data_IF_653375245039
#
_entry.id   IF_653375245039
#
_cell.length_a   1.000
_cell.length_b   1.000
_cell.length_c   1.000
_cell.angle_alpha   90.00
_cell.angle_beta   90.00
_cell.angle_gamma   90.00
#
_symmetry.space_group_name_H-M   'P 1'
#
loop_
_entity.id
_entity.type
_entity.pdbx_description
1 polymer ?
#
# COMPACT_ATOMS: atom_id res chain seq x y z
N UNK A 1 -7.87 -3.65 17.15
CA UNK A 1 -6.30 -2.89 16.81
C UNK A 1 -6.99 -1.51 16.83
N UNK A 2 -6.40 -0.46 16.74
CA UNK A 2 -7.08 0.67 16.42
C UNK A 2 -6.59 1.09 14.55
N UNK A 3 -6.84 1.07 13.66
CA UNK A 3 -6.48 0.74 12.16
C UNK A 3 -6.42 2.08 12.22
N UNK A 4 -7.07 3.49 12.38
CA UNK A 4 -7.00 4.74 12.10
C UNK A 4 -5.06 4.91 12.57
N UNK A 5 -4.97 4.27 14.04
CA UNK A 5 -2.98 4.69 14.70
C UNK A 5 -2.59 4.36 13.98
N UNK A 6 -2.63 2.51 13.59
CA UNK A 6 -1.94 1.68 12.74
C UNK A 6 -1.59 2.32 10.63
N UNK A 7 -2.53 2.67 10.51
CA UNK A 7 -2.17 3.99 8.84
C UNK A 7 -1.68 4.85 9.32
N UNK A 8 -1.73 6.09 10.37
CA UNK A 8 -1.25 6.99 10.88
C UNK A 8 0.26 6.71 10.97
N UNK A 9 0.80 5.64 11.46
CA UNK A 9 2.00 5.31 12.04
C UNK A 9 2.76 5.00 10.90
N UNK A 10 1.78 3.70 9.86
CA UNK A 10 2.79 3.89 8.48
C UNK A 10 3.05 4.55 7.51
N UNK A 11 2.35 5.78 7.47
CA UNK A 11 2.41 6.99 6.53
C UNK A 11 3.55 7.70 6.50
N UNK A 12 3.67 7.57 7.90
CA UNK A 12 4.51 8.59 8.67
C UNK A 12 5.95 8.16 8.61
N UNK A 13 5.95 6.53 8.83
CA UNK A 13 7.41 6.42 8.76
C UNK A 13 8.31 6.44 8.08
N UNK A 14 8.28 6.83 6.75
CA UNK A 14 9.20 7.12 5.64
C UNK A 14 9.60 8.49 5.99
N UNK A 15 8.99 9.61 6.92
CA UNK A 15 9.67 10.67 7.07
C UNK A 15 10.91 10.70 8.34
N UNK A 16 11.02 9.63 8.79
CA UNK A 16 11.78 9.63 9.97
C UNK A 16 13.32 9.10 9.88
N UNK A 17 13.44 8.85 8.32
CA UNK A 17 15.05 8.63 7.87
C UNK A 17 15.13 7.58 8.12
N UNK A 18 15.16 6.75 9.06
CA UNK A 18 15.48 5.47 9.39
C UNK A 18 13.99 4.19 8.45
N UNK A 19 14.31 3.30 7.67
CA UNK A 19 13.33 2.38 7.30
C UNK A 19 12.89 1.47 8.01
N UNK A 20 11.70 1.15 7.44
CA UNK A 20 10.91 0.43 8.79
C UNK A 20 11.50 -0.70 9.46
N UNK A 21 11.43 -0.46 10.69
CA UNK A 21 11.88 -1.36 11.64
C UNK A 21 10.56 -2.52 12.47
N UNK A 22 11.54 -3.54 12.51
CA UNK A 22 10.58 -4.63 13.01
C UNK A 22 9.36 -5.20 12.35
N UNK A 23 9.80 -5.45 10.96
CA UNK A 23 8.55 -5.94 9.85
C UNK A 23 8.08 -7.03 10.10
N UNK A 24 8.22 -7.94 10.97
CA UNK A 24 7.32 -9.17 11.45
C UNK A 24 6.45 -8.69 12.19
N UNK A 25 7.03 -7.54 13.27
CA UNK A 25 5.23 -7.02 14.00
C UNK A 25 4.83 -6.42 12.78
N UNK A 26 4.81 -5.86 12.34
CA UNK A 26 4.05 -4.91 11.02
C UNK A 26 3.01 -6.12 10.31
N UNK A 27 3.63 -6.93 9.83
CA UNK A 27 3.17 -8.04 8.59
C UNK A 27 2.04 -8.50 9.76
N UNK A 28 2.18 -8.97 11.48
CA UNK A 28 1.62 -9.60 11.81
C UNK A 28 -0.15 -8.59 11.99
N UNK A 29 0.21 -7.10 11.95
CA UNK A 29 -1.20 -6.25 11.86
C UNK A 29 -1.59 -6.25 10.91
N UNK A 30 -0.52 -6.24 9.28
CA UNK A 30 -1.83 -6.15 8.20
C UNK A 30 -1.98 -7.54 8.14
N UNK A 31 -1.69 -8.58 8.33
CA UNK A 31 -2.34 -9.76 8.06
C UNK A 31 -4.10 -9.64 8.95
N UNK A 32 -3.73 -9.35 10.20
CA UNK A 32 -4.79 -9.40 11.09
C UNK A 32 -5.98 -8.07 10.46
N UNK A 33 -5.27 -7.14 9.66
CA UNK A 33 -6.54 -6.28 9.25
C UNK A 33 -7.18 -6.48 7.61
N UNK A 34 -6.14 -7.57 7.13
CA UNK A 34 -6.49 -8.67 6.24
C UNK A 34 -7.93 -9.36 5.99
N UNK A 35 -7.62 -10.01 7.27
CA UNK A 35 -8.63 -11.01 8.67
C UNK A 35 -9.76 -10.35 8.58
N UNK A 36 -9.71 -9.08 9.37
CA UNK A 36 -10.62 -8.34 9.41
C UNK A 36 -11.84 -7.73 9.07
N UNK A 37 -11.20 -7.16 7.42
CA UNK A 37 -11.81 -6.57 5.78
C UNK A 37 -12.94 -7.63 5.51
N UNK A 38 -11.78 -9.15 5.68
CA UNK A 38 -12.75 -10.21 4.92
C UNK A 38 -14.11 -10.63 5.52
N UNK A 39 -13.62 -10.71 7.00
CA UNK A 39 -15.30 -10.39 8.06
C UNK A 39 -16.08 -9.59 7.52
N UNK A 40 -15.55 -8.19 7.68
CA UNK A 40 -16.17 -6.93 7.04
C UNK A 40 -16.91 -7.17 5.59
N UNK A 41 -16.22 -7.79 4.98
CA UNK A 41 -16.61 -7.89 3.47
C UNK A 41 -18.30 -9.08 3.59
N UNK A 42 -18.26 -9.71 4.29
CA UNK A 42 -18.84 -10.92 4.41
C UNK A 42 -19.81 -10.96 5.98
N UNK A 43 -19.85 -9.81 6.12
CA UNK A 43 -20.90 -9.33 7.39
C UNK A 43 -22.22 -8.22 6.80
N UNK A 44 -23.19 -8.98 7.38
CA UNK A 44 -24.76 -8.36 7.10
C UNK A 44 -24.94 -7.35 7.60
N UNK A 45 -24.07 -6.38 8.18
CA UNK A 45 -23.71 -4.89 8.43
C UNK A 45 -23.42 -4.43 7.22
N UNK A 46 -24.34 -3.49 6.83
CA UNK A 46 -23.62 -2.71 5.06
C UNK A 46 -23.14 -1.86 5.28
N UNK A 47 -22.79 -1.14 6.92
CA UNK A 47 -21.69 -0.27 6.88
C UNK A 47 -20.21 -1.23 6.87
N UNK A 48 -20.29 -1.89 7.60
CA UNK A 48 -18.93 -2.44 7.44
C UNK A 48 -18.58 -3.35 6.15
N UNK A 49 -19.43 -3.94 5.50
CA UNK A 49 -19.10 -4.15 4.30
C UNK A 49 -19.17 -3.31 3.03
N UNK A 50 -19.73 -2.25 2.99
CA UNK A 50 -19.36 -0.74 2.40
C UNK A 50 -17.56 -0.42 2.77
N UNK A 51 -17.21 -0.15 4.56
CA UNK A 51 -16.12 0.13 4.47
C UNK A 51 -15.11 -0.76 4.16
N UNK A 52 -15.28 -2.30 4.18
CA UNK A 52 -14.11 -3.10 3.80
C UNK A 52 -13.93 -2.97 1.97
N UNK A 53 -14.55 -2.42 1.43
CA UNK A 53 -14.57 -2.58 -0.35
C UNK A 53 -13.63 -1.33 -0.51
N UNK A 54 -13.84 -0.08 0.31
CA UNK A 54 -13.10 1.12 0.23
C UNK A 54 -11.50 0.07 0.46
N UNK A 55 -11.64 -0.40 0.97
CA UNK A 55 -10.06 -1.16 1.98
C UNK A 55 -9.27 -1.87 0.92
N UNK A 56 -10.10 -3.08 0.18
CA UNK A 56 -9.30 -4.18 -0.47
C UNK A 56 -9.16 -3.20 -1.98
N UNK A 57 -7.35 -3.84 -1.90
CA UNK A 57 -7.28 -3.38 -4.07
C UNK A 57 -6.83 -4.23 -4.45
N UNK A 58 -7.87 -4.67 -5.63
CA UNK A 58 -7.04 -5.39 -6.90
C UNK A 58 -6.90 -4.61 -8.41
N UNK A 59 -5.52 -5.41 -8.83
CA UNK A 59 -5.20 -4.67 -10.06
C UNK A 59 -3.22 -4.75 -9.87
N UNK A 60 -2.66 -3.89 -10.82
CA UNK A 60 -1.12 -3.87 -10.76
C UNK A 60 -1.23 -2.60 -9.78
N UNK A 61 -0.03 -3.28 -9.42
CA UNK A 61 0.82 -2.33 -8.18
C UNK A 61 2.16 -2.19 -8.52
N UNK A 62 3.21 -1.03 -8.32
CA UNK A 62 4.12 -0.99 -8.61
C UNK A 62 5.06 -0.39 -7.30
N UNK A 63 6.55 -0.80 -7.42
CA UNK A 63 7.67 -0.67 -6.19
C UNK A 63 8.64 0.03 -7.10
N UNK A 64 9.04 1.08 -6.78
CA UNK A 64 10.13 1.76 -7.42
C UNK A 64 11.31 2.00 -6.66
N UNK A 65 12.31 1.48 -7.13
CA UNK A 65 13.60 1.81 -6.41
C UNK A 65 14.44 2.50 -6.96
N UNK A 66 15.45 3.56 -6.45
CA UNK A 66 16.15 3.93 -6.76
C UNK A 66 17.81 3.35 -6.73
N UNK A 67 18.00 3.05 -8.25
CA UNK A 67 19.52 2.27 -8.69
C UNK A 67 19.74 0.77 -7.93
N UNK A 68 18.43 0.39 -7.77
CA UNK A 68 18.39 -1.03 -7.03
C UNK A 68 18.80 -2.41 -7.58
N UNK A 69 20.04 -3.20 -7.51
CA UNK A 69 20.24 -4.36 -7.75
C UNK A 69 19.89 -5.64 -8.15
N UNK A 70 19.32 -6.41 -7.07
CA UNK A 70 18.80 -7.06 -6.67
C UNK A 70 17.36 -7.19 -6.10
N UNK A 71 16.42 -7.80 -6.35
CA UNK A 71 15.31 -7.73 -5.49
C UNK A 71 15.47 -8.73 -4.75
N UNK A 72 15.13 -8.52 -3.10
CA UNK A 72 14.89 -9.42 -1.75
C UNK A 72 13.44 -9.59 -1.74
N UNK A 73 12.65 -10.93 -1.90
CA UNK A 73 11.30 -11.55 -1.93
C UNK A 73 11.42 -11.49 -0.30
N UNK A 74 11.37 -10.87 0.33
CA UNK A 74 11.44 -11.19 2.05
C UNK A 74 9.90 -11.48 2.31
N UNK A 75 8.51 -11.30 1.90
CA UNK A 75 7.28 -11.65 2.05
C UNK A 75 6.84 -10.90 2.84
N UNK A 76 7.51 -10.17 3.40
CA UNK A 76 6.66 -9.07 4.26
C UNK A 76 5.71 -7.71 3.36
N UNK A 77 5.06 -6.64 4.26
CA UNK A 77 4.24 -6.23 3.62
C UNK A 77 4.70 -4.99 3.60
N UNK A 78 5.08 -4.02 2.75
CA UNK A 78 5.46 -2.73 1.61
C UNK A 78 4.63 -2.00 1.03
N UNK A 79 5.10 -0.55 1.02
CA UNK A 79 4.62 -0.02 0.30
C UNK A 79 4.59 0.09 -0.79
N UNK A 80 3.57 0.10 -1.65
CA UNK A 80 3.53 0.13 -3.31
C UNK A 80 2.71 0.98 -3.66
N UNK A 81 2.77 1.45 -5.25
CA UNK A 81 1.98 2.28 -6.15
C UNK A 81 1.14 1.56 -6.81
N UNK A 82 -0.52 2.05 -6.80
CA UNK A 82 -1.27 1.86 -7.72
C UNK A 82 -1.34 2.81 -8.56
N UNK A 83 -0.61 3.98 -8.76
CA UNK A 83 -0.31 5.29 -9.65
C UNK A 83 -0.13 4.41 -11.42
N UNK A 84 -0.67 4.99 -12.05
CA UNK A 84 -0.56 4.88 -13.42
C UNK A 84 0.86 5.57 -13.88
N UNK A 85 0.40 7.07 -13.42
CA UNK A 85 2.13 7.52 -14.11
C UNK A 85 2.72 7.78 -13.12
N UNK A 86 4.00 7.00 -13.16
CA UNK A 86 4.83 7.17 -12.11
C UNK A 86 5.21 8.57 -11.65
N UNK A 87 5.59 9.66 -12.65
CA UNK A 87 5.99 11.09 -12.59
C UNK A 87 4.89 11.40 -11.61
N UNK A 88 3.74 11.51 -11.05
CA UNK A 88 3.15 11.16 -9.75
C UNK A 88 3.71 11.01 -8.19
N UNK A 89 4.80 10.23 -8.20
CA UNK A 89 5.43 9.86 -6.85
C UNK A 89 6.67 11.37 -7.15
N UNK A 90 6.63 11.91 -5.70
CA UNK A 90 7.06 12.99 -5.48
C UNK A 90 8.58 12.91 -5.90
N UNK A 91 9.15 11.85 -5.22
CA UNK A 91 10.29 11.54 -5.52
C UNK A 91 11.48 11.04 -6.72
N UNK A 92 9.98 10.29 -7.54
CA UNK A 92 10.47 9.64 -9.06
C UNK A 92 11.22 11.25 -9.83
N UNK A 93 11.91 11.04 -10.37
CA UNK A 93 12.55 11.65 -11.75
C UNK A 93 13.14 10.57 -12.58
N UNK A 94 12.41 11.22 -14.03
CA UNK A 94 12.48 9.73 -15.08
C UNK A 94 14.49 10.26 -15.06
N UNK A 95 15.11 11.21 -15.03
CA UNK A 95 16.55 10.93 -15.44
C UNK A 95 17.78 10.23 -14.38
N UNK A 96 17.08 9.26 -13.74
CA UNK A 96 17.98 9.05 -12.93
C UNK A 96 17.31 7.21 -12.68
N UNK A 97 18.64 6.58 -12.85
CA UNK A 97 18.67 5.31 -12.82
C UNK A 97 16.92 4.49 -11.38
N UNK A 98 16.26 3.62 -12.11
CA UNK A 98 15.22 3.07 -11.79
C UNK A 98 15.25 1.66 -11.46
N UNK A 99 14.88 0.93 -10.85
CA UNK A 99 14.15 -0.38 -10.69
C UNK A 99 12.99 -0.36 -10.61
N UNK A 100 12.03 -0.82 -11.44
CA UNK A 100 10.46 -0.77 -11.41
C UNK A 100 9.75 -2.16 -11.10
N UNK A 101 9.34 -2.38 -10.36
CA UNK A 101 8.67 -3.72 -9.88
C UNK A 101 7.64 -4.07 -10.24
N UNK A 102 7.14 -4.65 -10.99
CA UNK A 102 5.13 -4.77 -11.36
C UNK A 102 4.81 -6.40 -10.41
N UNK A 103 3.81 -5.83 -9.42
CA UNK A 103 3.09 -6.89 -9.10
C UNK A 103 1.39 -6.90 -9.58
N UNK A 104 0.91 -7.68 -9.74
CA UNK A 104 -0.82 -7.77 -9.58
C UNK A 104 -0.99 -8.13 -7.67
N UNK A 105 -2.29 -7.66 -7.20
CA UNK A 105 -2.94 -7.43 -6.20
C UNK A 105 -4.31 -8.71 -7.07
N UNK A 106 -4.71 -9.28 -6.65
CA UNK A 106 -6.01 -10.30 -6.90
C UNK A 106 -7.01 -10.41 -6.14
N UNK A 107 -8.16 -10.90 -6.24
CA UNK A 107 -9.27 -11.46 -5.18
C UNK A 107 -8.56 -12.83 -4.00
N UNK A 108 -7.85 -13.26 -4.74
CA UNK A 108 -7.62 -14.31 -3.58
C UNK A 108 -6.09 -13.48 -2.86
N UNK A 109 -5.28 -12.91 -3.45
CA UNK A 109 -4.40 -11.73 -2.19
C UNK A 109 -4.59 -10.45 -3.10
N UNK A 110 -5.23 -9.58 -1.85
CA UNK A 110 -5.43 -8.59 -2.49
C UNK A 110 -4.25 -7.25 -1.74
N UNK A 111 -4.41 -6.00 -1.98
CA UNK A 111 -3.67 -5.09 -1.06
C UNK A 111 -4.75 -4.22 -0.55
N UNK A 112 -4.11 -3.66 0.57
CA UNK A 112 -5.04 -2.83 1.66
C UNK A 112 -4.73 -1.39 0.72
N UNK A 113 -5.72 -0.53 0.58
CA UNK A 113 -5.73 0.82 -0.15
C UNK A 113 -5.18 2.06 1.11
N UNK A 114 -4.41 2.74 0.96
CA UNK A 114 -4.16 3.97 1.89
C UNK A 114 -5.34 5.13 1.57
N UNK A 115 -5.90 5.31 0.06
CA UNK A 115 -6.69 5.88 -0.10
C UNK A 115 -7.90 5.74 0.02
N UNK A 116 -7.99 4.35 -0.35
CA UNK A 116 -9.76 3.67 0.35
C UNK A 116 -9.28 3.98 1.87
N UNK A 117 -9.00 3.13 2.19
CA UNK A 117 -8.93 3.97 4.09
C UNK A 117 -9.45 5.67 3.88
N UNK A 118 -8.38 6.32 3.35
CA UNK A 118 -9.15 7.88 3.49
C UNK A 118 -10.53 7.89 2.97
N UNK A 119 -10.89 7.62 1.55
CA UNK A 119 -11.89 7.63 1.30
C UNK A 119 -13.32 7.11 2.33
N UNK A 120 -13.23 5.95 2.72
CA UNK A 120 -13.96 5.63 3.39
C UNK A 120 -13.85 6.20 4.94
N UNK A 121 -12.76 6.90 5.36
CA UNK A 121 -12.95 8.18 6.62
C UNK A 121 -13.51 9.28 6.23
N UNK A 122 -13.71 9.11 5.41
CA UNK A 122 -14.12 10.82 4.20
C UNK A 122 -15.90 10.42 4.45
N UNK A 123 -16.15 9.38 4.58
CA UNK A 123 -17.68 9.11 5.23
C UNK A 123 -18.36 9.82 6.26
N UNK A 124 -17.73 9.91 7.32
CA UNK A 124 -17.68 10.40 8.74
C UNK A 124 -17.12 11.80 9.34
N UNK A 125 -16.20 11.73 8.33
CA UNK A 125 -15.11 13.06 8.78
C UNK A 125 -15.02 13.51 7.22
N UNK A 126 -15.89 14.22 6.53
CA UNK A 126 -15.50 15.54 5.51
C UNK A 126 -14.54 15.90 4.77
N UNK A 127 -13.70 16.10 5.54
CA UNK A 127 -12.49 16.72 5.55
C UNK A 127 -11.19 16.41 6.10
N UNK A 128 -11.18 14.79 5.83
CA UNK A 128 -10.31 13.86 6.59
C UNK A 128 -9.33 13.85 5.61
N UNK A 129 -7.85 14.02 6.09
CA UNK A 129 -6.77 13.92 5.69
C UNK A 129 -5.83 12.77 6.47
N UNK A 130 -4.75 11.66 5.75
CA UNK A 130 -4.07 10.82 6.25
C UNK A 130 -2.87 11.56 5.67
N UNK A 131 -2.58 11.30 4.35
CA UNK A 131 -1.38 12.20 2.76
C UNK A 131 -1.45 13.12 3.35
N UNK A 132 0.03 13.51 3.27
CA UNK A 132 0.15 14.92 2.67
C UNK A 132 0.01 15.63 1.41
N UNK A 133 -0.30 16.42 0.68
CA UNK A 133 -0.48 16.66 -0.13
C UNK A 133 0.40 16.14 -1.27
N UNK A 134 1.52 16.49 -1.03
CA UNK A 134 2.92 15.46 -1.56
C UNK A 134 2.58 13.85 -1.96
N UNK A 135 2.08 13.33 -1.29
CA UNK A 135 2.20 11.78 -1.28
C UNK A 135 0.38 11.29 -2.17
N UNK A 136 -0.43 12.57 -2.16
CA UNK A 136 -2.06 12.18 -2.33
C UNK A 136 -1.67 11.16 -3.94
N UNK A 137 -0.79 11.39 -4.83
CA UNK A 137 -1.31 11.07 -6.01
C UNK A 137 -0.61 9.41 -6.18
N UNK A 138 0.35 9.28 -4.91
CA UNK A 138 1.28 8.19 -4.83
C UNK A 138 0.19 6.83 -4.60
N UNK A 139 -1.27 6.97 -4.56
CA UNK A 139 -1.89 6.06 -4.44
C UNK A 139 -1.56 4.92 -3.44
N UNK A 140 -0.97 4.61 -2.95
CA UNK A 140 -0.15 3.72 -1.55
C UNK A 140 -1.01 2.63 -1.38
N UNK A 141 -0.50 1.08 -1.89
CA UNK A 141 -1.27 -0.02 -1.70
C UNK A 141 -0.19 -0.57 -0.71
N UNK A 142 -0.79 -1.35 0.47
CA UNK A 142 0.09 -2.43 1.22
C UNK A 142 -0.26 -3.40 0.74
N UNK A 143 0.99 -4.17 0.74
CA UNK A 143 1.47 -5.56 -0.04
C UNK A 143 2.70 -6.10 0.24
N UNK A 144 2.37 -7.39 0.19
CA UNK A 144 3.35 -8.63 0.47
C UNK A 144 4.47 -8.60 -1.16
N UNK A 145 5.89 -8.60 -0.17
CA UNK A 145 6.74 -8.73 -1.96
C UNK A 145 7.08 -10.17 -1.72
N UNK A 146 5.89 -10.73 -2.66
CA UNK A 146 6.20 -11.79 -2.90
C UNK A 146 6.26 -12.47 -4.60
N UNK A 147 7.40 -13.38 -4.74
CA UNK A 147 7.70 -13.97 -6.15
C UNK A 147 6.52 -14.22 -6.86
N UNK A 148 5.83 -15.10 -6.24
CA UNK A 148 4.66 -15.23 -7.35
C UNK A 148 3.69 -14.12 -7.42
N UNK A 149 3.37 -12.98 -7.29
CA UNK A 149 2.80 -11.87 -7.27
C UNK A 149 3.55 -10.90 -8.34
N UNK A 150 4.80 -11.23 -8.63
CA UNK A 150 5.48 -10.42 -9.35
C UNK A 150 5.04 -10.83 -11.00
N UNK A 151 4.71 -9.66 -11.85
CA UNK A 151 4.60 -9.60 -13.20
C UNK A 151 5.94 -9.28 -13.96
N UNK A 152 6.98 -8.34 -14.14
CA UNK A 152 7.80 -7.56 -13.97
C UNK A 152 9.04 -7.10 -13.05
N UNK A 153 10.03 -7.04 -13.46
CA UNK A 153 11.23 -6.34 -12.82
C UNK A 153 11.72 -5.67 -14.17
N UNK A 154 12.13 -4.18 -14.24
CA UNK A 154 12.74 -3.34 -15.20
C UNK A 154 13.54 -2.27 -14.76
N UNK A 155 14.44 -1.87 -15.13
CA UNK A 155 15.78 -1.59 -14.85
C UNK A 155 15.78 -0.36 -16.00
N UNK A 156 15.27 0.66 -15.46
CA UNK A 156 15.78 1.76 -16.17
C UNK A 156 17.02 2.52 -16.04
N UNK A 157 17.54 2.78 -17.14
CA UNK A 157 19.08 3.60 -16.81
C UNK A 157 18.77 5.53 -17.30
#
# INVERSE_FOLDING_TARGET
MDLFKLFQTWVNHPKEGDGRKDLDKTDVCWKQVLQDIRNWENSEDKVANEFAKHLLYTGKIRRVHLNHKEVNYHNHYVSWTAAENLEDLYWFYSSRAHTIITAEATKDNPGISVKGFIEAMKLDIEDFELNSPAIRAEQEVIFPLQEKSLLSIEKIK
#
